data_IF_713500872162
#
_entry.id   IF_713500872162
#
_cell.length_a   1.000
_cell.length_b   1.000
_cell.length_c   1.000
_cell.angle_alpha   90.00
_cell.angle_beta   90.00
_cell.angle_gamma   90.00
#
_symmetry.space_group_name_H-M   'P 1'
#
loop_
_entity.id
_entity.type
_entity.pdbx_description
1 polymer ?
#
# COMPACT_ATOMS: atom_id res chain seq x y z
N UNK A 1 -3.43 -15.17 8.51
CA UNK A 1 -3.43 -14.07 7.35
C UNK A 1 -2.79 -15.21 5.84
N UNK A 2 -2.29 -15.84 5.63
CA UNK A 2 -1.88 -17.17 5.02
C UNK A 2 -3.15 -17.34 4.60
N UNK A 3 -4.05 -18.14 5.17
CA UNK A 3 -5.46 -18.63 4.18
C UNK A 3 -5.98 -17.45 3.85
N UNK A 4 -6.17 -16.19 4.20
CA UNK A 4 -6.85 -15.20 3.82
C UNK A 4 -6.33 -14.71 2.62
N UNK A 5 -4.71 -14.77 2.34
CA UNK A 5 -4.30 -14.33 1.00
C UNK A 5 -4.52 -15.13 0.09
N UNK A 6 -4.52 -16.52 0.33
CA UNK A 6 -4.61 -17.83 -0.33
C UNK A 6 -6.19 -17.62 -1.05
N UNK A 7 -7.28 -17.73 0.01
CA UNK A 7 -8.44 -16.90 -0.43
C UNK A 7 -8.61 -15.52 -1.42
N UNK A 8 -8.15 -14.72 -0.93
CA UNK A 8 -8.06 -13.60 -2.10
C UNK A 8 -7.64 -14.16 -3.36
N UNK A 9 -6.25 -14.35 -3.14
CA UNK A 9 -5.57 -14.86 -4.72
C UNK A 9 -6.72 -15.35 -5.91
N UNK A 10 -6.89 -16.60 -5.09
CA UNK A 10 -7.67 -17.73 -5.80
C UNK A 10 -8.91 -16.81 -6.28
N UNK A 11 -9.55 -15.76 -5.60
CA UNK A 11 -10.52 -15.21 -5.83
C UNK A 11 -10.51 -14.19 -6.81
N UNK A 12 -9.83 -13.59 -6.83
CA UNK A 12 -9.05 -12.82 -7.57
C UNK A 12 -8.56 -13.19 -9.21
N UNK A 13 -8.41 -14.72 -9.37
CA UNK A 13 -8.41 -15.18 -10.67
C UNK A 13 -9.95 -15.43 -11.05
N UNK A 14 -10.66 -15.18 -10.61
CA UNK A 14 -12.08 -15.60 -10.92
C UNK A 14 -13.01 -13.72 -10.97
N UNK A 15 -12.79 -13.23 -10.52
CA UNK A 15 -13.26 -11.56 -9.81
C UNK A 15 -12.14 -10.76 -10.38
N UNK A 16 -12.36 -9.65 -11.90
CA UNK A 16 -11.42 -8.66 -12.06
C UNK A 16 -12.20 -7.58 -10.96
N UNK A 17 -10.89 -7.34 -10.59
CA UNK A 17 -10.92 -5.84 -9.90
C UNK A 17 -11.46 -4.54 -10.56
N UNK A 18 -12.62 -4.01 -10.63
CA UNK A 18 -12.87 -2.95 -11.34
C UNK A 18 -12.32 -2.14 -11.08
N UNK A 19 -11.07 -1.25 -11.08
CA UNK A 19 -10.01 -0.43 -10.83
C UNK A 19 -9.36 0.02 -11.82
N UNK A 20 -9.82 1.79 -11.76
CA UNK A 20 -8.89 2.48 -12.83
C UNK A 20 -9.48 2.96 -14.15
N UNK A 21 -8.77 1.65 -14.83
CA UNK A 21 -9.23 2.01 -16.53
C UNK A 21 -10.40 0.91 -16.61
N UNK A 22 -10.52 -0.34 -15.63
CA UNK A 22 -11.57 -1.02 -15.77
C UNK A 22 -11.88 -0.99 -14.75
N UNK A 23 -13.02 0.83 -14.23
CA UNK A 23 -13.67 0.58 -13.40
C UNK A 23 -14.97 0.08 -13.47
N UNK A 24 -16.00 -0.89 -12.80
CA UNK A 24 -16.44 -0.93 -12.60
C UNK A 24 -17.85 -0.73 -11.65
N UNK A 25 -18.80 0.12 -11.96
CA UNK A 25 -20.08 0.22 -11.24
C UNK A 25 -20.85 -0.60 -9.48
N UNK A 26 -20.68 -2.13 -10.36
CA UNK A 26 -20.58 -3.03 -9.82
C UNK A 26 -19.87 -3.26 -8.50
N UNK A 27 -18.55 -2.32 -8.07
CA UNK A 27 -17.79 -2.36 -6.95
C UNK A 27 -18.37 -1.49 -5.89
N UNK A 28 -19.12 -0.44 -6.28
CA UNK A 28 -20.31 0.32 -5.93
C UNK A 28 -19.80 2.04 -5.83
N UNK A 29 -20.52 3.14 -5.27
CA UNK A 29 -20.01 4.37 -5.70
C UNK A 29 -18.72 5.07 -5.86
N UNK A 30 -18.56 5.64 -7.10
CA UNK A 30 -17.20 6.56 -7.78
C UNK A 30 -16.33 7.46 -6.46
N UNK A 31 -15.51 7.05 -5.95
CA UNK A 31 -14.93 7.87 -4.95
C UNK A 31 -13.79 8.86 -5.99
N UNK A 32 -13.73 9.96 -5.69
CA UNK A 32 -12.31 10.95 -6.19
C UNK A 32 -10.79 9.72 -6.03
N UNK A 33 -10.20 9.85 -6.79
CA UNK A 33 -9.03 8.73 -6.78
C UNK A 33 -8.13 9.00 -5.99
N UNK A 34 -8.26 10.50 -5.49
CA UNK A 34 -6.64 10.85 -4.43
C UNK A 34 -7.51 10.44 -3.38
N UNK A 35 -8.69 10.85 -2.60
CA UNK A 35 -9.43 10.68 -1.74
C UNK A 35 -9.81 9.21 -1.42
N UNK A 36 -9.76 8.13 -1.90
CA UNK A 36 -10.00 7.31 -1.89
C UNK A 36 -8.51 6.16 -1.50
N UNK A 37 -7.45 6.91 -2.35
CA UNK A 37 -5.90 6.21 -2.07
C UNK A 37 -5.90 6.84 -0.08
N UNK A 38 -6.04 8.03 -0.41
CA UNK A 38 -5.62 8.64 1.64
C UNK A 38 -6.58 7.68 1.99
N UNK A 39 -7.93 7.44 2.22
CA UNK A 39 -8.77 7.04 3.01
C UNK A 39 -8.29 5.20 2.97
N UNK A 40 -7.67 4.76 2.19
CA UNK A 40 -7.67 2.99 2.27
C UNK A 40 -5.96 2.93 2.70
N UNK A 41 -4.88 4.03 2.38
CA UNK A 41 -3.77 3.38 3.59
C UNK A 41 -3.16 4.33 4.77
N UNK A 42 -4.13 5.56 5.00
CA UNK A 42 -4.02 6.34 6.40
C UNK A 42 -3.95 5.47 7.52
N UNK A 43 -5.08 4.64 7.19
CA UNK A 43 -5.67 3.81 8.80
C UNK A 43 -4.58 2.88 8.94
N UNK A 44 -3.65 2.48 7.98
CA UNK A 44 -2.69 1.13 8.85
C UNK A 44 -1.44 2.90 9.53
N UNK A 45 -1.40 3.65 8.86
CA UNK A 45 -0.07 4.52 9.71
C UNK A 45 -0.97 5.09 10.71
N UNK A 46 -2.22 5.47 10.58
CA UNK A 46 -3.05 5.52 12.25
C UNK A 46 -2.96 4.28 13.06
N UNK A 47 -3.09 3.63 12.59
CA UNK A 47 -3.06 2.07 13.86
C UNK A 47 -1.99 1.73 14.45
N UNK A 48 -0.73 1.97 13.12
CA UNK A 48 1.15 1.69 13.87
C UNK A 48 1.18 2.44 14.69
N UNK A 49 1.08 3.92 14.48
CA UNK A 49 1.52 4.86 15.17
C UNK A 49 0.64 4.85 16.47
N UNK A 50 -0.31 4.76 16.91
CA UNK A 50 -0.88 4.41 17.73
C UNK A 50 -0.59 3.29 19.18
N UNK A 51 -0.19 2.04 18.38
CA UNK A 51 0.18 0.94 18.77
C UNK A 51 1.39 1.38 19.58
N UNK A 52 2.19 1.81 18.58
CA UNK A 52 3.39 2.44 18.95
C UNK A 52 3.56 3.82 20.35
N UNK A 53 2.87 4.28 20.23
CA UNK A 53 2.69 5.49 21.43
C UNK A 53 2.53 4.50 22.43
N UNK A 54 1.43 3.68 22.35
CA UNK A 54 0.74 3.05 23.86
C UNK A 54 1.80 2.18 24.00
N UNK A 55 2.94 1.93 23.45
CA UNK A 55 3.70 0.96 24.24
C UNK A 55 4.97 1.18 25.01
N UNK A 56 5.06 0.85 25.72
CA UNK A 56 6.75 0.51 26.89
C UNK A 56 7.79 0.30 25.88
N UNK A 57 7.66 0.00 24.72
CA UNK A 57 9.04 -0.55 24.09
C UNK A 57 9.00 0.60 23.08
N UNK A 58 8.41 1.88 23.23
CA UNK A 58 8.20 2.61 22.07
C UNK A 58 9.61 3.40 21.74
N UNK A 59 10.67 3.29 22.34
CA UNK A 59 12.13 3.78 22.18
C UNK A 59 12.95 2.83 22.22
N UNK A 60 12.75 1.23 22.47
CA UNK A 60 13.68 -0.24 21.79
C UNK A 60 14.06 0.49 20.78
N UNK A 61 15.45 0.42 20.40
CA UNK A 61 16.50 0.47 19.22
C UNK A 61 15.57 -0.38 17.79
N UNK A 62 15.18 -1.36 18.24
CA UNK A 62 15.08 -2.07 16.69
C UNK A 62 13.28 -1.67 16.47
N UNK A 63 12.38 -2.37 17.92
CA UNK A 63 11.33 -1.85 17.42
C UNK A 63 10.94 -1.02 16.82
N UNK A 64 11.69 0.48 17.27
CA UNK A 64 11.95 1.81 17.09
C UNK A 64 12.16 2.24 15.50
N UNK A 65 12.90 1.02 14.78
CA UNK A 65 13.58 1.49 13.73
C UNK A 65 12.72 0.83 12.75
N UNK A 66 11.71 -0.54 12.83
CA UNK A 66 10.84 -0.94 12.48
C UNK A 66 9.50 -0.39 12.27
N UNK A 67 9.15 0.94 13.45
CA UNK A 67 8.40 1.25 13.19
C UNK A 67 8.64 2.19 12.21
N UNK A 68 9.78 3.21 12.07
CA UNK A 68 9.87 4.03 11.28
C UNK A 68 10.13 3.92 9.73
N UNK A 69 11.00 2.63 9.03
CA UNK A 69 10.50 1.74 8.42
C UNK A 69 9.03 2.01 7.83
N UNK A 70 8.48 1.12 8.28
CA UNK A 70 6.62 1.18 8.52
C UNK A 70 6.70 2.56 8.14
N UNK A 71 6.22 3.42 8.95
CA UNK A 71 5.99 4.65 9.14
C UNK A 71 6.27 5.23 7.55
N UNK A 72 7.40 5.55 7.59
CA UNK A 72 8.16 5.98 6.02
C UNK A 72 7.58 5.29 5.17
N UNK A 73 7.18 4.16 5.22
CA UNK A 73 6.40 3.27 3.46
C UNK A 73 5.07 3.64 3.31
N UNK A 74 4.30 3.82 4.22
CA UNK A 74 2.65 4.61 4.74
C UNK A 74 2.54 5.84 4.43
N UNK A 75 3.54 6.81 5.28
CA UNK A 75 3.97 8.07 4.63
C UNK A 75 3.54 8.60 3.45
N UNK A 76 4.67 7.92 2.77
CA UNK A 76 4.78 7.81 1.41
C UNK A 76 3.51 7.63 0.65
N UNK A 77 2.83 6.14 0.90
CA UNK A 77 1.54 5.84 0.14
C UNK A 77 0.46 6.62 0.72
N UNK A 78 0.22 6.88 1.98
CA UNK A 78 -1.19 7.63 2.40
C UNK A 78 -1.14 8.86 2.05
N UNK A 79 0.11 9.70 2.29
CA UNK A 79 -0.07 11.46 2.13
C UNK A 79 0.80 11.95 0.52
N UNK A 80 1.77 11.32 0.55
CA UNK A 80 2.58 11.73 -0.96
C UNK A 80 2.03 11.46 -2.14
N UNK A 81 2.29 9.90 -2.63
CA UNK A 81 1.50 9.42 -3.29
C UNK A 81 0.22 10.04 -4.40
N UNK A 82 -1.14 9.98 -3.08
CA UNK A 82 -2.20 10.73 -3.50
C UNK A 82 -1.92 11.89 -4.00
N UNK A 83 -1.44 12.32 -3.52
CA UNK A 83 -1.12 14.10 -3.84
C UNK A 83 -0.46 14.34 -5.65
N UNK A 84 0.43 13.17 -5.65
CA UNK A 84 0.92 13.41 -7.11
C UNK A 84 0.17 12.70 -8.34
N UNK A 85 -0.39 11.59 -7.71
CA UNK A 85 -2.06 10.95 -8.76
C UNK A 85 -2.39 12.81 -9.81
N UNK A 86 -1.98 12.22 -11.18
CA UNK A 86 -2.44 13.30 -12.04
C UNK A 86 -4.28 12.84 -12.59
N UNK A 87 -4.85 13.34 -13.10
CA UNK A 87 -6.31 13.35 -13.54
C UNK A 87 -7.37 13.10 -12.68
N UNK A 88 -8.75 12.67 -13.20
CA UNK A 88 -9.97 12.80 -12.39
C UNK A 88 -10.38 11.57 -12.25
N UNK A 89 -9.74 10.65 -12.31
CA UNK A 89 -10.20 9.27 -11.91
C UNK A 89 -10.53 8.44 -11.09
N UNK A 90 -11.30 7.62 -10.72
CA UNK A 90 -12.29 7.16 -9.64
C UNK A 90 -12.22 5.80 -9.14
N UNK A 91 -12.03 5.54 -7.79
CA UNK A 91 -11.89 4.25 -7.21
C UNK A 91 -13.54 3.75 -6.92
N UNK A 92 -13.90 2.61 -7.01
CA UNK A 92 -15.10 2.00 -6.34
C UNK A 92 -14.92 2.39 -4.87
N UNK A 93 -16.10 2.31 -4.21
CA UNK A 93 -16.04 1.86 -2.61
C UNK A 93 -15.78 1.01 -1.98
N UNK A 94 -16.34 0.09 -2.83
CA UNK A 94 -16.18 -1.39 -2.38
C UNK A 94 -14.22 -1.95 -2.47
N UNK A 95 -13.74 -1.18 -3.22
CA UNK A 95 -12.12 -1.15 -3.94
C UNK A 95 -11.40 -0.76 -2.51
N UNK A 96 -12.44 0.55 -2.20
CA UNK A 96 -11.33 1.52 -0.86
C UNK A 96 -11.70 0.89 0.06
N UNK A 97 -13.08 -0.21 0.91
CA UNK A 97 -13.60 0.00 2.00
C UNK A 97 -12.08 -1.55 2.00
N UNK A 98 -12.42 -2.59 1.16
CA UNK A 98 -11.58 -3.62 0.81
C UNK A 98 -10.00 -3.23 1.63
N UNK A 99 -9.36 -2.14 0.85
CA UNK A 99 -8.01 -1.24 1.33
C UNK A 99 -8.10 -1.24 2.68
N UNK A 100 -9.01 -0.66 2.99
CA UNK A 100 -9.49 -0.09 4.61
C UNK A 100 -9.13 -1.15 5.59
N UNK A 101 -10.07 -2.05 5.23
CA UNK A 101 -10.35 -3.64 5.92
C UNK A 101 -8.80 -4.52 6.57
N UNK A 102 -7.94 -4.17 4.99
CA UNK A 102 -6.57 -5.15 4.60
C UNK A 102 -5.85 -4.17 6.00
N UNK A 103 -5.63 -2.77 5.15
CA UNK A 103 -4.54 -2.04 6.03
C UNK A 103 -4.67 -1.72 7.40
N UNK A 104 -5.79 -1.69 8.31
CA UNK A 104 -6.44 -1.63 9.41
C UNK A 104 -5.84 -2.91 9.94
N UNK A 105 -6.47 -4.36 9.52
CA UNK A 105 -5.81 -5.64 9.49
C UNK A 105 -4.12 -6.08 9.98
N UNK A 106 -3.77 -5.40 8.56
CA UNK A 106 -2.19 -5.52 8.45
C UNK A 106 -1.24 -4.48 9.33
N UNK A 107 -1.58 -3.43 9.68
CA UNK A 107 -1.05 -2.33 10.74
C UNK A 107 -1.27 -2.88 12.70
N UNK A 108 -2.76 -3.25 12.41
CA UNK A 108 -2.71 -3.95 13.97
C UNK A 108 -2.02 -5.32 14.28
N UNK A 109 -2.05 -5.85 13.16
CA UNK A 109 -0.90 -7.56 13.53
C UNK A 109 0.34 -7.11 13.50
N UNK A 110 1.07 -6.19 13.00
CA UNK A 110 2.48 -6.05 12.81
C UNK A 110 2.94 -5.00 13.63
N UNK A 111 1.93 -3.83 14.32
CA UNK A 111 2.48 -3.48 15.28
C UNK A 111 1.87 -4.14 16.79
N UNK A 112 1.26 -4.99 16.88
CA UNK A 112 0.67 -5.51 17.88
C UNK A 112 2.08 -6.67 18.26
N UNK A 113 2.46 -7.37 17.21
CA UNK A 113 3.50 -8.03 17.43
C UNK A 113 5.02 -7.91 18.17
N UNK A 114 5.17 -6.13 16.97
CA UNK A 114 6.31 -5.65 17.33
C UNK A 114 6.65 -5.24 18.74
N UNK A 115 5.09 -4.68 19.28
CA UNK A 115 5.05 -4.23 20.75
C UNK A 115 4.87 -4.49 21.89
N UNK A 116 3.98 -5.27 21.44
CA UNK A 116 2.95 -6.36 22.67
C UNK A 116 3.25 -7.45 22.81
N UNK A 117 3.64 -8.29 21.87
CA UNK A 117 3.60 -9.89 21.95
C UNK A 117 4.83 -10.57 21.59
N UNK A 118 5.74 -9.76 21.28
CA UNK A 118 7.27 -10.55 20.70
C UNK A 118 8.37 -10.53 21.81
N UNK A 119 8.67 -11.76 22.35
CA UNK A 119 9.55 -11.71 23.23
C UNK A 119 10.47 -10.61 23.81
N UNK A 120 10.70 -10.23 25.06
CA UNK A 120 11.86 -9.21 25.07
C UNK A 120 12.98 -9.21 24.88
N UNK A 121 13.49 -10.57 24.58
CA UNK A 121 14.72 -10.70 23.87
C UNK A 121 14.98 -11.18 22.92
N UNK A 122 13.70 -11.35 22.07
CA UNK A 122 13.77 -11.59 20.62
C UNK A 122 14.49 -9.84 19.78
N UNK A 123 14.05 -9.01 19.90
CA UNK A 123 14.70 -7.41 18.82
C UNK A 123 15.74 -6.54 19.79
N UNK A 124 16.97 -7.68 20.44
CA UNK A 124 17.37 -6.59 21.37
C UNK A 124 18.60 -6.35 20.23
N UNK A 125 19.44 -5.30 20.66
CA UNK A 125 20.69 -4.43 19.84
C UNK A 125 21.72 -5.44 18.97
N UNK A 126 21.71 -6.63 19.23
CA UNK A 126 22.33 -7.63 18.42
C UNK A 126 21.77 -8.47 17.02
N UNK A 127 20.61 -7.80 17.74
CA UNK A 127 19.16 -8.45 15.96
C UNK A 127 19.82 -7.61 15.11
N UNK A 128 20.14 -6.12 15.14
CA UNK A 128 20.64 -5.07 13.76
C UNK A 128 21.75 -6.21 13.21
N UNK A 129 22.65 -7.04 13.87
CA UNK A 129 23.69 -7.72 13.03
C UNK A 129 23.54 -9.00 12.25
N UNK A 130 21.47 -9.22 12.57
CA UNK A 130 21.32 -10.61 12.13
C UNK A 130 21.24 -10.74 10.51
N UNK A 131 21.29 -11.57 9.81
CA UNK A 131 21.00 -11.82 8.67
C UNK A 131 19.55 -11.27 7.71
N UNK A 132 18.81 -11.76 8.72
CA UNK A 132 17.29 -11.33 8.62
C UNK A 132 16.92 -9.91 8.50
N UNK A 133 17.51 -9.00 9.46
CA UNK A 133 17.50 -7.65 9.61
C UNK A 133 18.44 -7.13 8.70
N UNK A 134 19.56 -7.44 8.34
CA UNK A 134 20.35 -7.37 7.03
C UNK A 134 19.40 -7.39 6.03
N UNK A 135 19.17 -8.42 5.29
CA UNK A 135 18.92 -8.51 4.38
C UNK A 135 17.02 -7.93 3.96
N UNK A 136 16.70 -8.11 5.17
CA UNK A 136 15.07 -7.31 4.89
C UNK A 136 14.78 -5.71 4.89
N UNK A 137 16.15 -4.97 5.64
CA UNK A 137 16.47 -3.79 5.06
C UNK A 137 16.76 -3.52 4.00
N UNK A 138 17.52 -4.64 3.25
CA UNK A 138 18.32 -4.21 1.68
C UNK A 138 16.39 -4.74 0.88
N UNK A 139 16.18 -5.65 1.22
CA UNK A 139 14.90 -5.84 0.44
C UNK A 139 14.00 -4.69 0.53
N UNK A 140 13.84 -4.26 1.92
CA UNK A 140 12.72 -3.21 1.86
C UNK A 140 12.73 -1.88 1.22
N UNK A 141 13.98 -1.04 1.15
CA UNK A 141 14.36 -0.31 0.69
C UNK A 141 14.39 -0.29 -0.84
N UNK A 142 15.10 -1.24 -1.78
CA UNK A 142 14.97 -1.76 -2.82
C UNK A 142 13.29 -1.65 -3.11
N UNK A 143 12.32 -2.32 -2.52
CA UNK A 143 11.02 -2.72 -3.27
C UNK A 143 10.56 -1.16 -3.03
N UNK A 144 11.22 -0.01 -2.00
CA UNK A 144 10.10 0.92 -2.09
C UNK A 144 10.72 1.88 -3.11
N UNK A 145 12.30 2.00 -3.23
CA UNK A 145 12.38 2.32 -4.62
C UNK A 145 11.90 1.52 -5.88
N UNK A 146 11.79 0.68 -5.77
CA UNK A 146 11.23 0.30 -7.24
C UNK A 146 9.26 0.62 -7.18
N UNK A 147 8.85 0.72 -6.24
CA UNK A 147 7.61 1.20 -5.92
C UNK A 147 7.64 2.93 -6.72
N UNK A 148 8.72 3.56 -5.76
CA UNK A 148 8.67 5.11 -6.09
C UNK A 148 8.46 5.32 -7.47
N UNK A 149 9.48 4.35 -8.21
CA UNK A 149 9.91 4.29 -9.29
C UNK A 149 8.75 4.08 -10.65
N UNK A 150 8.41 3.14 -10.01
CA UNK A 150 7.58 2.52 -11.37
C UNK A 150 6.47 3.47 -11.01
N UNK A 151 5.56 4.12 -9.93
CA UNK A 151 4.58 5.38 -9.55
C UNK A 151 5.35 6.59 -10.44
N UNK A 152 6.12 6.75 -9.99
CA UNK A 152 6.66 7.71 -11.67
C UNK A 152 6.60 7.67 -13.06
N UNK A 153 7.07 6.33 -13.40
CA UNK A 153 6.94 6.10 -14.89
C UNK A 153 5.03 6.08 -15.28
N UNK A 154 4.40 5.65 -14.56
CA UNK A 154 3.49 5.62 -14.20
C UNK A 154 2.50 6.80 -14.76
N UNK A 155 2.97 7.48 -14.09
CA UNK A 155 2.26 9.28 -14.40
C UNK A 155 3.07 9.82 -15.43
N UNK A 156 4.18 9.60 -15.76
CA UNK A 156 4.81 10.08 -17.16
C UNK A 156 4.31 9.31 -18.51
N UNK A 157 3.64 8.45 -18.30
CA UNK A 157 3.62 7.61 -19.70
C UNK A 157 2.22 8.16 -20.40
N UNK A 158 1.43 8.92 -19.50
CA UNK A 158 0.24 9.49 -20.04
C UNK A 158 0.69 10.84 -20.46
N UNK A 159 0.86 11.07 -21.40
CA UNK A 159 1.42 12.46 -22.17
C UNK A 159 0.08 12.29 -23.23
N UNK A 160 -0.71 13.80 -23.25
CA UNK A 160 -2.16 13.76 -23.62
C UNK A 160 -2.61 13.58 -25.21
N UNK A 161 -0.79 13.68 -26.17
CA UNK A 161 -0.71 14.09 -27.39
C UNK A 161 -1.05 12.09 -27.94
N UNK A 162 -0.88 11.58 -27.04
CA UNK A 162 -0.67 9.79 -27.48
C UNK A 162 -2.03 9.14 -27.72
N UNK A 163 -2.95 9.59 -26.91
CA UNK A 163 -3.99 9.08 -27.05
C UNK A 163 -5.44 9.25 -28.29
N UNK A 164 -4.68 10.50 -28.65
CA UNK A 164 -5.58 10.83 -29.75
C UNK A 164 -5.39 9.79 -31.30
N UNK A 165 -4.26 9.66 -31.80
CA UNK A 165 -3.41 8.52 -32.19
C UNK A 165 -4.06 7.25 -32.19
N UNK A 166 -3.93 6.97 -30.97
CA UNK A 166 -4.50 5.54 -31.10
C UNK A 166 -5.69 5.33 -30.92
N UNK A 167 -6.89 6.32 -30.51
CA UNK A 167 -8.16 5.73 -30.75
C UNK A 167 -8.90 6.20 -32.09
N UNK A 168 -7.99 6.79 -33.00
CA UNK A 168 -7.90 6.78 -34.24
C UNK A 168 -7.77 5.60 -35.17
N UNK A 169 -6.90 4.77 -35.00
CA UNK A 169 -6.50 3.51 -35.60
C UNK A 169 -7.60 2.67 -35.09
N UNK A 170 -7.64 2.58 -33.88
CA UNK A 170 -8.33 1.41 -32.95
C UNK A 170 -10.16 1.24 -33.82
N UNK A 171 -10.72 2.57 -34.09
CA UNK A 171 -11.65 2.64 -34.72
C UNK A 171 -12.15 2.47 -36.31
N UNK A 172 -10.68 2.21 -36.95
CA UNK A 172 -10.93 2.39 -38.44
C UNK A 172 -10.13 0.40 -38.31
N UNK A 173 -10.36 -0.55 -37.26
CA UNK A 173 -10.46 -1.70 -37.29
C UNK A 173 -11.52 -2.89 -37.16
N UNK A 174 -12.98 -1.80 -36.53
CA UNK A 174 -13.68 -2.40 -36.16
C UNK A 174 -15.10 -2.21 -36.83
N UNK A 175 -15.19 -1.25 -38.40
CA UNK A 175 -15.60 -0.66 -39.07
C UNK A 175 -15.97 -2.24 -40.46
#
# INVERSE_FOLDING_TARGET
MAAIAAIVFIALYFVEAGYGMLFDKKWGLPIPNKIAWICMEAPVFIVMFLLWNGSERQFETVPFLIFLFFELHYFQRSFIFPLLIKGKSKMPAGIMLMGITFNLLNGYMQGEWIFYLAPQDMYTKSWLHSPQFIVGTILFFTGMAINIQSDHIVRHLRKPVSYTHLRAHETDQYL
#
